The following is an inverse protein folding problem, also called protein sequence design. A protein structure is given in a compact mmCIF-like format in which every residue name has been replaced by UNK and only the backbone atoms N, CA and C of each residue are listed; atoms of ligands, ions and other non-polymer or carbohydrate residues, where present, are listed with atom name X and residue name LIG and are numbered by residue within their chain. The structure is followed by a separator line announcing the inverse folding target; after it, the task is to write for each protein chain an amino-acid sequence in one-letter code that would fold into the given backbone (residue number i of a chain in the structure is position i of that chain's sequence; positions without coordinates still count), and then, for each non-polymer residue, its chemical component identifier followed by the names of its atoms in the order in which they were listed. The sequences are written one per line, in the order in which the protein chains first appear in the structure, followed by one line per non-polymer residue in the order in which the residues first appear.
data_IF_183480282339
#
_entry.id   IF_183480282339
#
_cell.length_a   1.000
_cell.length_b   1.000
_cell.length_c   1.000
_cell.angle_alpha   90.00
_cell.angle_beta   90.00
_cell.angle_gamma   90.00
#
_symmetry.space_group_name_H-M   'P 1'
#
loop_
_entity.id
_entity.type
_entity.pdbx_description
1 polymer ?
#
# COMPACT_ATOMS: atom_id res chain seq x y z
N UNK A 1 8.41 10.72 -7.47
CA UNK A 1 7.23 11.43 -7.58
C UNK A 1 6.03 10.63 -6.50
N UNK A 2 5.02 10.50 -5.90
CA UNK A 2 4.29 9.52 -5.89
C UNK A 2 2.95 9.59 -6.86
N UNK A 3 3.07 7.79 -6.28
CA UNK A 3 2.23 7.33 -7.84
C UNK A 3 0.93 7.98 -7.56
N UNK A 4 0.52 8.09 -6.33
CA UNK A 4 -1.08 8.72 -6.04
C UNK A 4 -0.90 9.74 -7.53
N UNK A 5 -0.09 10.68 -7.13
CA UNK A 5 -0.20 11.63 -8.24
C UNK A 5 -0.77 11.89 -9.43
N UNK A 6 -0.30 10.41 -9.97
CA UNK A 6 -0.41 10.35 -11.29
C UNK A 6 -1.29 9.08 -11.53
N UNK A 7 -2.06 8.50 -10.55
CA UNK A 7 -3.15 7.69 -10.79
C UNK A 7 -4.04 7.91 -10.78
N UNK A 8 -5.17 7.24 -11.50
CA UNK A 8 -6.23 7.57 -11.35
C UNK A 8 -7.13 7.14 -10.37
N UNK A 9 -7.66 8.51 -9.47
CA UNK A 9 -8.32 8.18 -8.41
C UNK A 9 -8.88 7.36 -7.80
N UNK A 10 -9.96 6.94 -8.83
CA UNK A 10 -11.21 6.13 -9.04
C UNK A 10 -10.84 4.62 -8.81
N UNK A 11 -9.45 3.94 -9.83
CA UNK A 11 -9.14 2.77 -9.92
C UNK A 11 -7.83 2.26 -8.44
N UNK A 12 -7.73 3.18 -8.24
CA UNK A 12 -6.62 2.77 -6.61
C UNK A 12 -7.45 1.79 -5.94
N UNK A 13 -7.43 0.18 -5.72
CA UNK A 13 -7.89 -0.10 -5.01
C UNK A 13 -6.90 -1.20 -4.03
N UNK A 14 -7.45 -2.37 -3.17
CA UNK A 14 -6.44 -3.23 -2.31
C UNK A 14 -7.30 -4.39 -3.00
N UNK A 15 -6.95 -5.21 -3.97
CA UNK A 15 -6.89 -6.88 -4.24
C UNK A 15 -5.98 -7.93 -3.86
N UNK A 16 -7.00 -9.05 -3.23
CA UNK A 16 -6.66 -9.64 -2.13
C UNK A 16 -5.96 -9.81 -1.12
N UNK A 17 -6.50 -8.49 -0.10
CA UNK A 17 -6.15 -7.66 0.78
C UNK A 17 -4.57 -7.64 0.43
N UNK A 18 -3.92 -7.76 -0.11
CA UNK A 18 -1.68 -6.84 -0.27
C UNK A 18 -1.57 -6.16 -1.62
N UNK A 19 -2.38 -6.40 -2.58
CA UNK A 19 -1.93 -6.17 -4.08
C UNK A 19 -2.48 -4.59 -3.88
N UNK A 20 -1.95 -3.89 -4.27
CA UNK A 20 -1.94 -2.22 -4.92
C UNK A 20 -2.28 -2.46 -6.16
N UNK A 21 -3.29 -1.55 -6.13
CA UNK A 21 -3.87 -1.48 -7.92
C UNK A 21 -4.10 -0.29 -8.41
N UNK A 22 -3.76 -0.07 -9.25
CA UNK A 22 -4.15 1.17 -10.22
C UNK A 22 -4.50 1.62 -11.55
N UNK A 23 -4.72 2.50 -12.38
CA UNK A 23 -4.26 2.80 -13.60
C UNK A 23 -3.16 4.03 -13.26
N UNK A 24 -2.23 3.83 -13.99
CA UNK A 24 -1.27 4.71 -14.05
C UNK A 24 -0.68 5.74 -15.47
N UNK A 25 -0.44 6.56 -15.00
CA UNK A 25 -0.63 7.37 -16.76
C UNK A 25 1.23 6.99 -17.01
N UNK A 26 1.61 6.69 -18.11
CA UNK A 26 2.80 7.38 -18.75
C UNK A 26 3.06 9.01 -19.25
N UNK A 27 4.90 8.59 -19.57
CA UNK A 27 5.25 10.22 -19.74
C UNK A 27 4.19 10.85 -21.42
N UNK A 28 3.97 10.01 -21.92
CA UNK A 28 3.03 10.07 -23.45
C UNK A 28 1.39 10.22 -22.81
N UNK A 29 0.73 10.15 -21.71
CA UNK A 29 -0.15 10.31 -21.38
C UNK A 29 -1.14 9.13 -21.57
N UNK A 30 -0.88 8.04 -21.95
CA UNK A 30 -1.22 6.57 -21.45
C UNK A 30 -1.41 6.31 -20.98
N UNK A 31 -2.48 5.67 -20.46
CA UNK A 31 -3.31 5.24 -19.13
C UNK A 31 -2.65 3.60 -19.23
N UNK A 32 -2.17 2.76 -18.22
CA UNK A 32 -1.61 1.40 -17.74
C UNK A 32 -2.10 1.07 -16.47
N UNK A 33 -2.52 -0.06 -16.66
CA UNK A 33 -3.17 -0.90 -14.90
C UNK A 33 -1.77 -1.42 -14.77
N UNK A 34 -1.45 -1.52 -13.27
CA UNK A 34 -0.05 -1.85 -12.76
C UNK A 34 -0.87 -2.62 -11.31
N UNK A 35 0.21 -3.33 -10.95
CA UNK A 35 -0.50 -4.08 -9.72
C UNK A 35 1.22 -3.74 -8.67
N UNK A 36 1.38 -3.58 -7.47
CA UNK A 36 2.39 -3.66 -7.06
C UNK A 36 1.99 -5.17 -5.41
N UNK A 37 2.93 -6.22 -5.15
CA UNK A 37 2.45 -6.84 -4.06
C UNK A 37 3.20 -6.01 -2.90
N UNK A 38 2.56 -5.73 -2.23
CA UNK A 38 2.63 -4.93 -0.61
C UNK A 38 3.80 -5.71 0.48
N UNK A 39 3.50 -7.07 0.38
CA UNK A 39 3.80 -8.54 0.97
C UNK A 39 5.56 -8.18 0.90
N UNK A 40 6.01 -8.12 -0.55
CA UNK A 40 7.45 -8.25 -0.96
C UNK A 40 7.99 -6.94 0.21
N UNK A 41 7.11 -5.91 0.51
CA UNK A 41 7.92 -4.40 1.35
C UNK A 41 7.21 -4.52 2.64
N UNK A 42 6.32 -4.88 2.84
CA UNK A 42 5.77 -4.29 4.06
C UNK A 42 5.28 -5.35 4.95
N UNK A 43 5.71 -5.27 6.61
CA UNK A 43 5.64 -6.03 7.02
C UNK A 43 5.06 -5.83 8.46
N UNK A 44 4.64 -6.73 9.41
CA UNK A 44 3.80 -6.11 10.83
C UNK A 44 5.04 -6.37 12.09
N UNK A 45 5.10 -5.89 12.74
CA UNK A 45 6.01 -6.04 13.95
C UNK A 45 5.31 -5.44 14.84
N UNK A 46 5.62 -6.26 15.67
CA UNK A 46 4.34 -6.01 16.77
C UNK A 46 3.55 -5.07 16.98
N UNK A 47 2.81 -5.37 15.55
CA UNK A 47 1.06 -5.38 15.73
C UNK A 47 1.07 -3.64 14.53
N UNK A 48 2.49 -3.52 13.86
CA UNK A 48 2.88 -2.28 13.18
C UNK A 48 3.11 -2.28 11.65
N UNK A 49 2.60 -1.80 11.00
CA UNK A 49 3.03 -1.85 9.83
C UNK A 49 4.17 -1.37 9.32
N UNK A 50 5.53 -2.25 8.95
CA UNK A 50 6.58 -0.95 8.90
C UNK A 50 7.21 -1.58 7.38
N UNK A 51 7.71 -0.91 6.78
CA UNK A 51 8.57 -1.16 5.39
C UNK A 51 9.70 -2.01 5.76
N UNK A 52 10.22 -2.22 4.21
CA UNK A 52 11.60 -3.30 4.42
C UNK A 52 10.94 -4.36 5.30
N UNK A 53 10.13 -4.95 5.51
CA UNK A 53 9.90 -6.21 6.25
C UNK A 53 8.44 -6.77 4.90
N UNK A 54 8.52 -8.19 5.58
CA UNK A 54 7.86 -8.51 4.44
C UNK A 54 6.27 -9.56 4.80
N UNK A 55 5.11 -9.99 4.20
CA UNK A 55 4.51 -10.72 4.53
C UNK A 55 3.26 -10.12 5.64
N UNK A 56 3.41 -8.97 5.93
CA UNK A 56 2.51 -7.93 6.77
C UNK A 56 0.95 -8.99 6.65
N UNK A 57 0.48 -9.36 5.63
CA UNK A 57 -1.22 -9.52 5.07
C UNK A 57 -1.23 -11.30 6.07
N UNK A 58 -0.19 -11.62 6.21
CA UNK A 58 -0.40 -12.71 7.52
C UNK A 58 -0.88 -13.13 8.53
N UNK A 59 -0.35 -11.85 9.07
CA UNK A 59 -0.62 -11.41 10.69
C UNK A 59 -1.48 -9.80 10.97
N UNK A 60 -1.86 -9.98 9.78
CA UNK A 60 -2.84 -8.35 9.99
C UNK A 60 -4.14 -8.45 9.76
N UNK A 61 -4.88 -7.97 10.58
CA UNK A 61 -6.73 -7.91 9.63
C UNK A 61 -7.13 -6.67 9.38
N UNK A 62 -8.60 -7.00 9.11
CA UNK A 62 -8.95 -5.73 8.80
C UNK A 62 -8.29 -4.46 7.91
N UNK A 63 -7.82 -5.40 7.08
CA UNK A 63 -6.72 -4.23 5.95
C UNK A 63 -7.37 -3.60 5.08
N UNK A 64 -7.12 -2.46 4.95
CA UNK A 64 -8.05 -1.58 3.67
C UNK A 64 -7.05 -0.14 3.40
N UNK A 65 -7.68 0.18 1.88
CA UNK A 65 -7.26 1.25 1.80
C UNK A 65 -7.66 2.61 2.57
N UNK A 66 -7.24 3.57 3.03
CA UNK A 66 -7.99 5.28 2.97
C UNK A 66 -6.90 5.81 2.32
N UNK A 67 -8.04 6.82 1.37
CA UNK A 67 -7.98 7.48 0.07
C UNK A 67 -8.39 8.57 0.33
N UNK A 68 -8.91 8.82 1.54
CA UNK A 68 -9.81 9.90 2.21
C UNK A 68 -8.51 11.23 1.78
N UNK A 69 -7.42 11.26 1.37
CA UNK A 69 -6.19 12.22 1.68
C UNK A 69 -5.52 12.35 0.08
N UNK A 70 -6.58 11.62 -0.87
CA UNK A 70 -5.72 11.53 -2.50
C UNK A 70 -5.89 12.58 -2.94
N UNK A 71 -5.31 12.92 -3.64
CA UNK A 71 -3.56 12.10 -4.42
C UNK A 71 -2.62 12.61 -3.30
N UNK A 72 -2.91 13.33 -2.18
CA UNK A 72 -1.62 13.99 -1.41
C UNK A 72 -1.37 12.66 -0.35
N UNK A 73 -1.81 11.49 -0.18
CA UNK A 73 -1.82 10.85 1.16
C UNK A 73 -2.51 9.75 0.80
N UNK A 74 -2.16 8.20 0.04
CA UNK A 74 -2.37 7.05 0.21
C UNK A 74 -2.03 6.05 1.53
N UNK A 75 -2.73 5.64 2.65
CA UNK A 75 -2.71 4.88 4.10
C UNK A 75 -3.02 3.37 3.34
N UNK A 76 -2.10 2.24 3.86
CA UNK A 76 -2.47 1.21 3.85
C UNK A 76 -2.64 1.24 5.87
N UNK A 77 -3.58 0.56 6.13
CA UNK A 77 -4.67 0.61 7.72
C UNK A 77 -4.74 -0.62 7.43
N UNK A 78 -4.79 -1.40 9.47
CA UNK A 78 -5.08 -2.61 9.04
C UNK A 78 -4.45 -3.15 10.99
N UNK A 79 -5.33 -3.73 11.87
CA UNK A 79 -5.06 -4.58 13.13
C UNK A 79 -3.71 -5.42 12.82
N UNK A 80 -2.57 -5.29 13.37
CA UNK A 80 -1.75 -5.89 13.55
C UNK A 80 -1.54 -7.13 14.66
N UNK A 81 -1.23 -8.00 14.79
CA UNK A 81 -0.95 -9.34 15.47
C UNK A 81 0.62 -8.36 16.43
N UNK A 82 0.36 -8.97 17.79
CA UNK A 82 1.46 -8.36 18.47
C UNK A 82 2.06 -9.56 18.94
N UNK A 83 3.45 -9.13 19.10
CA UNK A 83 4.49 -10.75 19.40
C UNK A 83 4.01 -11.18 20.67
N UNK A 84 4.46 -11.98 20.57
CA UNK A 84 4.23 -12.64 22.28
C UNK A 84 2.79 -13.27 22.64
N UNK A 85 1.96 -12.99 22.11
CA UNK A 85 0.57 -13.01 22.44
C UNK A 85 -0.31 -13.02 21.06
N UNK A 86 -1.85 -13.75 20.91
CA UNK A 86 -2.21 -13.88 19.97
C UNK A 86 -3.48 -13.05 19.94
N UNK A 87 -3.11 -11.70 20.74
CA UNK A 87 -3.68 -10.86 21.06
C UNK A 87 -3.32 -9.30 19.55
N UNK A 88 -4.39 -8.92 19.01
CA UNK A 88 -4.19 -7.44 18.02
C UNK A 88 -4.44 -6.26 18.53
N UNK A 89 -3.16 -5.64 17.89
CA UNK A 89 -3.17 -4.34 18.39
C UNK A 89 -4.25 -3.22 18.02
N UNK A 90 -4.22 -2.12 18.51
CA UNK A 90 -5.45 -0.82 17.64
C UNK A 90 -4.56 -0.75 16.00
N UNK A 91 -5.67 -0.28 15.65
CA UNK A 91 -4.95 0.04 14.38
C UNK A 91 -3.87 0.79 13.63
N UNK A 92 -3.18 0.53 12.93
CA UNK A 92 -1.80 1.31 12.74
C UNK A 92 -2.55 1.62 11.17
N UNK A 93 -1.53 2.47 10.72
CA UNK A 93 -1.34 3.36 9.04
C UNK A 93 0.33 3.16 8.60
N UNK A 94 0.34 2.95 7.32
CA UNK A 94 1.62 3.30 6.70
C UNK A 94 1.33 3.99 5.55
N UNK A 95 2.16 4.82 5.22
CA UNK A 95 2.00 5.82 4.06
C UNK A 95 2.48 4.93 2.87
N UNK A 96 1.76 4.78 1.71
CA UNK A 96 1.71 3.75 0.33
C UNK A 96 2.67 5.17 -0.40
N UNK A 97 2.37 6.16 0.00
CA UNK A 97 2.86 7.82 -0.93
C UNK A 97 4.65 7.68 -0.67
N UNK A 98 4.99 7.32 0.16
CA UNK A 98 6.24 7.53 0.22
C UNK A 98 7.07 7.08 -0.25
N UNK A 99 7.00 5.19 -0.48
CA UNK A 99 7.63 4.92 -0.86
C UNK A 99 7.64 4.05 -2.48
N UNK A 100 6.10 3.98 -2.83
CA UNK A 100 6.00 4.02 -4.10
C UNK A 100 5.44 4.74 -5.55
N UNK A 101 6.05 4.85 -6.55
CA UNK A 101 5.91 5.55 -7.56
C UNK A 101 5.54 5.22 -8.19
N UNK A 102 5.13 5.75 -10.10
CA UNK A 102 4.58 5.60 -10.44
C UNK A 102 6.10 5.66 -11.74
N UNK A 103 6.31 4.48 -12.52
CA UNK A 103 7.68 4.38 -13.43
C UNK A 103 6.97 4.03 -14.73
N UNK A 104 6.26 5.13 -16.20
CA UNK A 104 6.29 5.13 -16.96
C UNK A 104 4.52 3.93 -17.04
N UNK A 105 4.07 4.31 -16.48
CA UNK A 105 2.00 3.79 -16.25
C UNK A 105 2.85 2.15 -15.15
N UNK A 106 3.85 2.19 -14.26
CA UNK A 106 4.33 1.15 -13.48
C UNK A 106 4.47 1.42 -11.76
N UNK A 107 4.06 0.73 -11.23
CA UNK A 107 4.12 1.00 -9.60
C UNK A 107 4.78 0.45 -9.11
N UNK A 108 6.10 1.01 -8.89
CA UNK A 108 7.17 0.73 -8.73
C UNK A 108 7.74 1.22 -7.09
N UNK A 109 8.51 0.13 -6.17
CA UNK A 109 8.68 0.58 -4.67
C UNK A 109 10.16 0.82 -4.72
N UNK A 110 10.47 2.00 -3.91
CA UNK A 110 11.83 2.73 -4.70
C UNK A 110 12.40 3.12 -3.05
N UNK A 111 12.59 2.12 -2.01
CA UNK A 111 13.68 2.14 -0.61
C UNK A 111 14.76 1.55 -0.99
#
# INVERSE_FOLDING_TARGET
MSFAQSANPSTIQLADGHYLVAELQDSEGNWHQSSIDLNEYIGNIDGKLTWDESNFSESTRNIWLDTSYAPSLILLKGEGMKEGDEAYAAEDSINLSEFICNNEGRLEYIG
#
